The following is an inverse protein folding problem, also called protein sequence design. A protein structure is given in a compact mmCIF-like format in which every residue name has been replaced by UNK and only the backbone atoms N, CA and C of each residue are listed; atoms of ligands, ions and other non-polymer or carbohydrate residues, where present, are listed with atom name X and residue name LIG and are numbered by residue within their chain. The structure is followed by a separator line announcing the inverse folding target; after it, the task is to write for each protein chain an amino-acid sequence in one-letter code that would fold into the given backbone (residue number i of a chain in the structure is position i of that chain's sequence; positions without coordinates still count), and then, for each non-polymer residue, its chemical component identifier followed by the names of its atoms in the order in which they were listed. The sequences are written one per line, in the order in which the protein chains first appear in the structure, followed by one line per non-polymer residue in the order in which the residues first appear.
data_IF_495343370936
#
_entry.id   IF_495343370936
#
_cell.length_a   1.000
_cell.length_b   1.000
_cell.length_c   1.000
_cell.angle_alpha   90.00
_cell.angle_beta   90.00
_cell.angle_gamma   90.00
#
_symmetry.space_group_name_H-M   'P 1'
#
loop_
_entity.id
_entity.type
_entity.pdbx_description
1 polymer ?
#
# COMPACT_ATOMS: atom_id res chain seq x y z
N UNK A 1 53.30 56.58 -63.04
CA UNK A 1 51.78 56.59 -62.27
C UNK A 1 51.11 55.03 -62.51
N UNK A 2 51.04 53.98 -63.96
CA UNK A 2 50.31 52.70 -63.53
C UNK A 2 50.92 51.72 -63.14
N UNK A 3 52.91 51.89 -63.30
CA UNK A 3 53.18 51.03 -62.15
C UNK A 3 53.56 50.80 -61.17
N UNK A 4 53.69 52.36 -60.41
CA UNK A 4 53.25 52.54 -59.32
C UNK A 4 52.30 52.19 -58.39
N UNK A 5 50.73 52.15 -58.88
CA UNK A 5 50.03 51.78 -58.37
C UNK A 5 49.79 49.93 -58.55
N UNK A 6 50.27 49.48 -59.35
CA UNK A 6 49.88 47.76 -59.71
C UNK A 6 51.12 47.62 -58.81
N UNK A 7 52.20 47.71 -58.55
CA UNK A 7 53.32 47.54 -56.92
C UNK A 7 52.61 47.87 -55.77
N UNK A 8 51.88 48.78 -55.20
CA UNK A 8 51.16 48.74 -54.14
C UNK A 8 50.31 48.43 -54.52
N UNK A 9 49.53 47.88 -55.15
CA UNK A 9 48.75 46.65 -54.74
C UNK A 9 49.03 45.20 -54.59
N UNK A 10 50.37 45.02 -55.11
CA UNK A 10 50.83 43.86 -54.99
C UNK A 10 51.35 43.38 -53.48
N UNK A 11 52.25 44.49 -53.47
CA UNK A 11 52.78 44.73 -52.20
C UNK A 11 51.83 44.89 -50.72
N UNK A 12 50.64 45.18 -51.16
CA UNK A 12 49.40 45.09 -49.63
C UNK A 12 49.30 43.94 -50.13
N UNK A 13 48.41 43.06 -51.43
CA UNK A 13 48.55 41.53 -51.54
C UNK A 13 49.22 40.83 -50.59
N UNK A 14 51.02 41.11 -50.65
CA UNK A 14 51.55 39.80 -50.47
C UNK A 14 52.04 40.44 -48.89
N UNK A 15 51.83 41.27 -47.92
CA UNK A 15 51.83 41.94 -47.11
C UNK A 15 51.24 42.07 -45.69
N UNK A 16 49.69 41.85 -46.35
CA UNK A 16 48.32 41.88 -45.41
C UNK A 16 47.47 41.00 -45.87
N UNK A 17 46.99 40.76 -47.29
CA UNK A 17 45.84 40.04 -47.32
C UNK A 17 46.13 38.93 -47.60
N UNK A 18 47.06 38.10 -47.90
CA UNK A 18 48.05 36.43 -48.05
C UNK A 18 47.94 36.31 -46.50
N UNK A 19 48.85 36.86 -45.39
CA UNK A 19 48.91 36.54 -44.11
C UNK A 19 47.17 36.81 -43.16
N UNK A 20 46.62 37.51 -43.85
CA UNK A 20 45.28 37.46 -43.08
C UNK A 20 44.38 36.38 -43.22
N UNK A 21 44.23 35.95 -44.82
CA UNK A 21 43.96 35.02 -45.24
C UNK A 21 44.54 33.65 -44.86
N UNK A 22 45.94 33.64 -44.59
CA UNK A 22 46.37 32.42 -43.87
C UNK A 22 45.83 32.06 -43.07
N UNK A 23 46.10 33.01 -41.55
CA UNK A 23 45.29 32.98 -40.47
C UNK A 23 43.53 32.49 -40.66
N UNK A 24 43.24 33.19 -41.21
CA UNK A 24 41.59 32.65 -41.67
C UNK A 24 41.75 31.03 -42.08
N UNK A 25 42.59 30.80 -43.08
CA UNK A 25 42.61 29.34 -43.26
C UNK A 25 43.06 28.21 -42.45
N UNK A 26 43.68 28.89 -41.15
CA UNK A 26 44.30 27.92 -39.67
C UNK A 26 43.35 28.05 -39.16
N UNK A 27 42.38 28.92 -39.09
CA UNK A 27 40.81 29.20 -38.06
C UNK A 27 39.79 28.03 -38.60
N UNK A 28 39.66 27.75 -39.75
CA UNK A 28 39.19 26.95 -40.64
C UNK A 28 39.61 25.50 -40.45
N UNK A 29 40.52 25.08 -40.95
CA UNK A 29 41.52 23.86 -40.41
C UNK A 29 41.19 23.24 -39.06
N UNK A 30 41.48 23.97 -38.08
CA UNK A 30 40.60 23.94 -36.91
C UNK A 30 39.64 23.42 -36.18
N UNK A 31 38.36 24.98 -37.21
CA UNK A 31 37.17 24.25 -36.81
C UNK A 31 37.05 22.95 -37.08
N UNK A 32 37.02 22.46 -38.90
CA UNK A 32 36.72 21.16 -39.53
C UNK A 32 37.04 20.39 -38.34
N UNK A 33 38.48 20.40 -37.89
CA UNK A 33 39.04 19.19 -37.11
C UNK A 33 37.97 18.82 -35.62
N UNK A 34 37.66 20.66 -35.78
CA UNK A 34 36.56 20.49 -34.19
C UNK A 34 35.00 19.36 -34.43
N UNK A 35 34.66 20.45 -35.64
CA UNK A 35 33.29 19.38 -35.76
C UNK A 35 33.93 18.22 -36.15
N UNK A 36 35.15 17.23 -36.92
CA UNK A 36 35.11 15.47 -36.72
C UNK A 36 35.14 15.50 -35.57
N UNK A 37 35.95 16.17 -34.69
CA UNK A 37 35.76 15.33 -33.36
C UNK A 37 34.59 14.88 -32.77
N UNK A 38 33.82 16.50 -32.66
CA UNK A 38 32.42 16.46 -31.83
C UNK A 38 31.96 15.24 -32.86
N UNK A 39 31.58 14.97 -33.99
CA UNK A 39 30.81 13.90 -34.98
C UNK A 39 30.90 12.80 -34.57
N UNK A 40 32.73 12.24 -33.74
CA UNK A 40 32.96 11.42 -33.54
C UNK A 40 32.54 10.82 -32.12
N UNK A 41 33.23 11.76 -31.20
CA UNK A 41 33.36 11.70 -30.00
C UNK A 41 31.96 12.08 -28.82
N UNK A 42 30.82 12.83 -30.06
CA UNK A 42 29.81 13.61 -29.71
C UNK A 42 28.14 13.03 -30.65
N UNK A 43 28.19 11.97 -31.02
CA UNK A 43 27.70 11.59 -31.85
C UNK A 43 26.13 11.50 -31.82
N UNK A 44 25.65 11.38 -30.47
CA UNK A 44 24.34 10.87 -29.97
C UNK A 44 23.72 12.82 -29.36
N UNK A 45 24.24 13.86 -29.76
CA UNK A 45 24.15 14.93 -29.62
C UNK A 45 24.49 16.07 -30.89
N UNK A 46 25.17 15.30 -31.66
CA UNK A 46 25.58 15.87 -32.70
C UNK A 46 24.79 17.26 -33.63
N UNK A 47 23.13 16.18 -34.09
CA UNK A 47 21.69 16.55 -34.24
C UNK A 47 21.51 17.75 -33.30
N UNK A 48 21.32 17.86 -31.87
CA UNK A 48 20.70 18.65 -31.17
C UNK A 48 20.77 20.02 -31.30
N UNK A 49 19.62 20.70 -30.89
CA UNK A 49 19.74 21.95 -31.19
C UNK A 49 21.09 22.82 -30.54
N UNK A 50 21.27 22.37 -29.36
CA UNK A 50 22.36 22.86 -28.94
C UNK A 50 23.54 22.90 -29.55
N UNK A 51 23.59 21.93 -29.94
CA UNK A 51 25.26 21.43 -30.86
C UNK A 51 25.03 22.14 -31.96
N UNK A 52 24.29 21.56 -33.25
CA UNK A 52 23.87 22.54 -34.16
C UNK A 52 24.26 24.15 -34.45
N UNK A 53 23.72 24.97 -33.36
CA UNK A 53 23.96 26.55 -32.94
C UNK A 53 25.28 26.62 -32.43
N UNK A 54 25.73 26.17 -31.40
CA UNK A 54 27.40 26.13 -31.06
C UNK A 54 27.98 26.11 -32.42
N UNK A 55 27.99 25.24 -33.21
CA UNK A 55 28.78 24.69 -34.41
C UNK A 55 28.57 25.97 -35.53
N UNK A 56 27.23 26.38 -35.63
CA UNK A 56 26.56 27.18 -36.55
C UNK A 56 27.80 28.44 -36.37
N UNK A 57 27.34 28.97 -34.94
CA UNK A 57 27.35 30.46 -34.42
C UNK A 57 29.55 30.65 -34.90
N UNK A 58 30.51 29.29 -34.24
CA UNK A 58 31.90 29.71 -34.61
C UNK A 58 32.29 30.02 -36.61
N UNK A 59 30.99 28.63 -36.86
CA UNK A 59 30.45 29.04 -38.66
C UNK A 59 30.93 30.56 -39.11
N UNK A 60 29.58 31.32 -38.08
CA UNK A 60 29.40 32.45 -38.50
C UNK A 60 30.22 33.63 -38.32
N UNK A 61 31.25 33.08 -37.52
CA UNK A 61 31.81 34.53 -36.76
C UNK A 61 33.02 34.04 -37.90
N UNK A 62 33.83 32.87 -38.47
CA UNK A 62 34.67 32.81 -39.14
C UNK A 62 34.43 33.84 -40.64
N UNK A 63 33.36 33.32 -40.97
CA UNK A 63 32.37 34.06 -42.48
C UNK A 63 32.42 35.40 -42.20
N UNK A 64 32.60 35.99 -40.85
CA UNK A 64 32.30 37.81 -40.71
C UNK A 64 33.47 37.96 -40.53
N UNK A 65 34.73 37.20 -40.14
CA UNK A 65 36.12 37.78 -40.49
C UNK A 65 36.03 37.28 -41.71
N UNK A 66 36.05 36.61 -42.33
CA UNK A 66 36.63 36.61 -44.00
C UNK A 66 36.21 38.16 -44.67
N UNK A 67 34.57 38.25 -44.67
CA UNK A 67 33.83 39.16 -45.06
C UNK A 67 34.97 40.49 -44.36
N UNK A 68 34.60 40.52 -43.46
CA UNK A 68 35.65 41.61 -43.14
C UNK A 68 37.13 42.37 -43.68
N UNK A 69 38.08 40.90 -43.61
CA UNK A 69 39.12 41.11 -44.37
C UNK A 69 38.95 40.97 -45.94
N UNK A 70 38.10 41.15 -46.64
CA UNK A 70 37.86 41.40 -48.09
C UNK A 70 37.29 42.71 -48.62
N UNK A 71 36.48 43.08 -47.32
CA UNK A 71 36.14 44.34 -47.49
C UNK A 71 37.27 45.37 -47.01
N UNK A 72 38.00 45.16 -46.00
CA UNK A 72 39.02 45.99 -46.00
C UNK A 72 40.49 45.84 -46.62
N UNK A 73 40.72 44.86 -47.80
CA UNK A 73 41.07 44.77 -48.86
C UNK A 73 40.40 45.63 -50.11
N UNK A 74 39.28 45.71 -50.44
CA UNK A 74 39.07 45.72 -51.59
C UNK A 74 38.75 47.30 -51.43
N UNK A 75 38.44 48.18 -50.32
CA UNK A 75 38.46 49.18 -49.89
C UNK A 75 39.61 50.28 -49.80
N UNK A 76 41.06 49.14 -50.04
CA UNK A 76 42.51 49.54 -49.44
C UNK A 76 42.61 49.89 -48.36
N UNK A 77 42.02 49.28 -46.99
CA UNK A 77 42.37 50.19 -45.85
C UNK A 77 42.97 49.05 -44.75
N UNK A 78 42.87 47.60 -45.85
CA UNK A 78 43.61 46.56 -45.03
C UNK A 78 44.85 46.97 -43.97
N UNK A 79 45.78 47.56 -44.76
CA UNK A 79 47.04 48.04 -44.58
C UNK A 79 46.82 49.32 -43.20
N UNK A 80 46.00 49.57 -43.05
CA UNK A 80 45.90 50.46 -41.66
C UNK A 80 45.27 49.77 -40.78
N UNK A 81 44.18 48.75 -40.80
CA UNK A 81 42.90 48.57 -39.87
C UNK A 81 43.35 46.95 -39.82
N UNK A 82 45.02 46.47 -40.48
CA UNK A 82 45.29 44.80 -40.17
C UNK A 82 44.97 44.37 -38.59
N UNK A 83 45.76 45.29 -37.64
CA UNK A 83 45.59 44.59 -36.23
C UNK A 83 44.31 44.41 -36.09
N UNK A 84 43.42 45.19 -36.34
CA UNK A 84 41.82 45.67 -35.79
C UNK A 84 40.73 44.49 -36.41
N UNK A 85 41.15 44.37 -37.72
CA UNK A 85 40.65 43.25 -38.38
C UNK A 85 40.59 42.04 -38.16
N UNK A 86 41.80 41.49 -37.81
CA UNK A 86 42.65 40.15 -37.27
C UNK A 86 42.38 40.24 -35.61
N UNK A 87 41.96 41.46 -35.00
CA UNK A 87 41.81 41.13 -33.65
C UNK A 87 40.80 40.01 -32.96
N UNK A 88 39.51 39.55 -33.99
CA UNK A 88 38.68 38.10 -33.57
C UNK A 88 39.71 36.73 -33.94
N UNK A 89 40.68 36.74 -33.98
CA UNK A 89 41.55 35.43 -34.77
C UNK A 89 41.43 34.60 -33.14
N UNK A 90 41.73 35.46 -32.28
CA UNK A 90 42.66 35.02 -31.16
C UNK A 90 40.91 33.98 -30.22
N UNK A 91 40.22 35.33 -30.67
CA UNK A 91 38.64 35.07 -30.01
C UNK A 91 37.92 33.76 -30.60
N UNK A 92 37.80 33.80 -32.12
CA UNK A 92 37.36 32.93 -32.40
C UNK A 92 38.44 31.11 -32.52
N UNK A 93 39.65 31.09 -32.08
CA UNK A 93 39.91 30.18 -31.70
C UNK A 93 40.10 29.90 -30.40
N UNK A 94 39.75 30.70 -29.45
CA UNK A 94 39.27 30.03 -28.07
C UNK A 94 37.91 29.81 -28.36
N UNK A 95 36.80 30.39 -29.27
CA UNK A 95 35.34 29.62 -29.53
C UNK A 95 35.15 28.44 -30.32
N UNK A 96 36.29 27.91 -30.99
CA UNK A 96 36.52 26.86 -31.42
C UNK A 96 37.03 25.79 -30.05
N UNK A 97 37.36 25.86 -29.06
CA UNK A 97 37.44 24.81 -28.04
C UNK A 97 36.78 24.87 -27.34
N UNK A 98 36.11 26.20 -26.82
CA UNK A 98 34.91 26.27 -26.05
C UNK A 98 33.64 25.50 -26.27
N UNK A 99 33.50 25.54 -27.96
CA UNK A 99 32.52 24.71 -28.63
C UNK A 99 32.68 23.12 -28.41
N UNK A 100 33.79 22.87 -28.50
CA UNK A 100 34.13 21.59 -28.25
C UNK A 100 33.70 20.78 -26.48
N UNK A 101 34.47 21.56 -25.99
CA UNK A 101 34.55 21.12 -24.17
C UNK A 101 32.91 21.38 -23.67
N UNK A 102 32.18 22.29 -24.25
CA UNK A 102 30.46 22.41 -24.50
C UNK A 102 30.18 21.61 -24.69
N UNK A 103 30.49 20.80 -25.89
CA UNK A 103 29.07 19.90 -26.79
C UNK A 103 30.16 18.49 -26.04
N UNK A 104 31.13 18.14 -25.27
CA UNK A 104 31.31 17.42 -24.40
C UNK A 104 30.84 17.05 -23.31
N UNK A 105 30.94 17.67 -22.89
CA UNK A 105 29.94 18.24 -21.34
C UNK A 105 28.92 17.59 -21.69
N UNK A 106 28.21 18.29 -22.70
CA UNK A 106 26.58 18.17 -22.97
C UNK A 106 26.42 16.79 -23.19
N UNK A 107 27.45 16.28 -24.04
CA UNK A 107 27.20 14.51 -24.42
C UNK A 107 27.31 14.11 -23.16
N UNK A 108 28.32 14.29 -22.19
CA UNK A 108 28.35 13.56 -21.03
C UNK A 108 27.39 13.56 -19.87
N UNK A 109 26.59 14.72 -20.21
CA UNK A 109 25.41 14.97 -19.00
C UNK A 109 23.96 14.17 -20.05
N UNK A 110 24.12 14.40 -21.43
CA UNK A 110 22.81 13.42 -21.56
C UNK A 110 23.14 11.92 -21.51
N UNK A 111 24.02 11.11 -21.66
CA UNK A 111 24.45 9.83 -21.36
C UNK A 111 24.49 9.60 -19.76
N UNK A 112 24.68 10.37 -18.84
CA UNK A 112 24.31 10.02 -17.30
C UNK A 112 22.57 10.39 -17.11
N UNK A 113 22.28 11.16 -18.02
CA UNK A 113 20.69 11.75 -17.79
C UNK A 113 19.90 9.88 -18.21
N UNK A 114 20.72 9.41 -19.50
CA UNK A 114 19.95 8.28 -20.09
C UNK A 114 19.94 7.05 -19.51
N UNK A 115 21.40 6.64 -18.93
CA UNK A 115 21.82 5.80 -17.66
C UNK A 115 20.67 6.07 -16.64
N UNK A 116 20.87 7.25 -16.23
CA UNK A 116 19.95 7.50 -14.91
C UNK A 116 18.48 7.24 -15.17
N UNK A 117 17.62 7.46 -16.19
CA UNK A 117 16.28 7.30 -16.21
C UNK A 117 15.89 5.46 -16.71
N UNK A 118 17.55 5.02 -17.26
CA UNK A 118 16.73 3.77 -17.45
C UNK A 118 17.15 3.00 -16.20
N UNK A 119 18.19 2.97 -15.11
CA UNK A 119 17.93 2.67 -13.80
C UNK A 119 16.69 2.96 -12.93
N UNK A 120 15.95 4.34 -13.14
CA UNK A 120 14.63 4.93 -12.02
C UNK A 120 13.44 4.20 -12.50
N UNK A 121 13.69 4.13 -14.08
CA UNK A 121 12.98 3.62 -14.51
C UNK A 121 12.36 1.98 -14.18
N UNK A 122 13.38 1.30 -14.05
CA UNK A 122 13.78 -0.08 -13.38
C UNK A 122 13.50 -0.18 -12.00
N UNK A 123 13.70 0.90 -11.15
CA UNK A 123 13.36 0.55 -9.43
C UNK A 123 11.57 1.59 -9.72
N UNK A 124 11.39 2.23 -10.09
CA UNK A 124 9.85 2.21 -10.65
C UNK A 124 9.18 1.32 -10.85
N UNK A 125 9.19 0.77 -11.81
CA UNK A 125 8.86 -1.01 -12.28
C UNK A 125 8.80 -1.94 -11.36
N UNK A 126 9.95 -2.11 -9.93
CA UNK A 126 10.06 -3.13 -8.85
C UNK A 126 8.90 -2.53 -7.82
N UNK A 127 8.71 -1.37 -7.90
CA UNK A 127 7.59 -0.50 -7.03
C UNK A 127 6.17 -1.12 -7.43
N UNK A 128 6.08 -0.51 -9.04
CA UNK A 128 4.61 -0.92 -9.53
C UNK A 128 4.37 -2.43 -9.23
N UNK A 129 5.33 -3.52 -9.60
CA UNK A 129 5.52 -5.07 -9.45
C UNK A 129 5.16 -5.50 -7.77
N UNK A 130 5.44 -4.50 -6.69
CA UNK A 130 5.17 -4.48 -5.42
C UNK A 130 3.57 -4.73 -5.58
N UNK A 131 3.02 -3.12 -5.75
CA UNK A 131 1.77 -3.00 -5.65
C UNK A 131 0.31 -4.02 -6.91
N UNK A 132 0.99 -4.30 -7.45
CA UNK A 132 0.44 -5.63 -8.44
C UNK A 132 -0.02 -6.67 -7.60
N UNK A 133 1.17 -7.22 -6.80
CA UNK A 133 1.06 -8.50 -6.59
C UNK A 133 0.30 -7.71 -4.93
N UNK A 134 0.60 -6.84 -4.58
CA UNK A 134 -0.24 -6.89 -3.59
C UNK A 134 -2.24 -6.59 -3.53
N UNK A 135 -2.03 -5.63 -5.02
CA UNK A 135 -3.53 -6.20 -5.17
C UNK A 135 -4.21 -7.42 -5.50
N UNK A 136 -2.84 -8.19 -6.13
CA UNK A 136 -3.47 -9.32 -6.43
C UNK A 136 -3.63 -10.38 -5.03
N UNK A 137 -3.10 -9.98 -4.12
CA UNK A 137 -2.92 -10.78 -2.80
C UNK A 137 -4.40 -10.51 -2.37
N UNK A 138 -4.44 -8.95 -2.33
CA UNK A 138 -6.08 -8.42 -1.75
C UNK A 138 -7.35 -9.36 -2.27
N UNK A 139 -7.54 -9.37 -3.59
CA UNK A 139 -8.35 -10.23 -5.02
C UNK A 139 -7.98 -11.33 -4.33
N UNK A 140 -7.61 -12.15 -4.11
CA UNK A 140 -7.29 -13.59 -3.48
C UNK A 140 -7.83 -13.66 -2.26
N UNK A 141 -7.23 -13.44 -2.13
CA UNK A 141 -7.01 -14.04 0.08
C UNK A 141 -7.50 -13.30 0.46
N UNK A 142 -8.04 -12.48 0.32
CA UNK A 142 -8.75 -10.97 0.77
C UNK A 142 -10.32 -10.94 0.05
N UNK A 143 -10.19 -11.45 -0.68
CA UNK A 143 -11.47 -11.34 -1.65
C UNK A 143 -12.72 -10.62 -1.34
N UNK A 144 -13.11 -11.30 0.43
CA UNK A 144 -14.41 -10.71 0.94
C UNK A 144 -14.35 -9.31 1.47
N UNK A 145 -13.60 -9.18 1.63
CA UNK A 145 -13.39 -7.64 2.20
C UNK A 145 -12.63 -6.53 0.99
N UNK A 146 -11.85 -7.05 -0.48
CA UNK A 146 -11.14 -6.46 -1.15
C UNK A 146 -12.00 -4.72 -1.49
N UNK A 147 -13.17 -5.24 -1.60
CA UNK A 147 -13.50 -3.78 -2.06
C UNK A 147 -13.32 -2.11 -0.90
N UNK A 148 -13.20 -2.89 0.04
CA UNK A 148 -12.73 -1.71 1.38
C UNK A 148 -11.59 -1.11 0.54
N UNK A 149 -10.39 -1.96 0.74
CA UNK A 149 -9.12 -1.35 0.21
C UNK A 149 -9.02 -0.56 -1.73
N UNK A 150 -9.95 -0.52 -1.90
CA UNK A 150 -10.02 -0.25 -3.95
C UNK A 150 -9.30 1.16 -4.02
N UNK A 151 -10.28 1.88 -2.54
CA UNK A 151 -9.49 3.31 -2.98
C UNK A 151 -7.77 3.53 -2.03
N UNK A 152 -7.66 2.87 -1.28
CA UNK A 152 -5.97 3.16 -1.15
C UNK A 152 -4.91 2.32 -1.74
N UNK A 153 -5.72 1.11 -2.73
CA UNK A 153 -4.86 0.96 -3.87
C UNK A 153 -4.29 2.02 -5.28
N UNK A 154 -6.04 2.47 -5.19
CA UNK A 154 -6.01 3.39 -6.45
C UNK A 154 -4.91 4.58 -5.84
N UNK A 155 -5.13 5.10 -4.71
CA UNK A 155 -3.96 6.25 -4.25
C UNK A 155 -2.44 5.83 -4.04
N UNK A 156 -2.37 4.45 -3.99
CA UNK A 156 -0.82 4.27 -4.08
C UNK A 156 -0.39 3.64 -5.76
N UNK A 157 -1.35 3.94 -6.64
CA UNK A 157 -0.92 3.56 -7.97
C UNK A 157 -0.75 5.34 -8.63
N UNK A 158 -1.73 6.12 -8.28
CA UNK A 158 -1.35 7.67 -8.21
C UNK A 158 -0.04 7.98 -7.80
N UNK A 159 0.28 7.93 -6.58
CA UNK A 159 1.73 8.23 -5.99
C UNK A 159 3.03 7.42 -7.38
N UNK A 160 2.81 6.16 -7.66
CA UNK A 160 3.89 5.20 -8.76
C UNK A 160 3.75 6.24 -9.83
N UNK A 161 2.51 6.64 -9.92
CA UNK A 161 2.53 7.12 -11.48
C UNK A 161 3.11 8.71 -11.54
N UNK A 162 3.08 9.33 -9.99
CA UNK A 162 3.21 10.48 -9.83
C UNK A 162 4.74 10.66 -10.07
N UNK A 163 5.32 9.81 -9.56
CA UNK A 163 6.89 9.52 -9.22
C UNK A 163 7.75 9.23 -10.63
N UNK A 164 6.85 8.77 -11.25
CA UNK A 164 7.11 8.18 -12.76
C UNK A 164 6.87 9.30 -14.00
N UNK A 165 5.97 10.15 -13.51
CA UNK A 165 5.92 11.17 -14.57
C UNK A 165 7.12 12.41 -13.87
N UNK A 166 7.20 12.64 -12.31
CA UNK A 166 8.54 13.42 -12.27
C UNK A 166 9.74 13.00 -12.87
N UNK A 167 10.07 11.33 -12.59
CA UNK A 167 11.43 11.23 -13.40
C UNK A 167 11.34 11.03 -15.22
N UNK A 168 10.37 10.90 -15.95
CA UNK A 168 10.39 11.51 -17.30
C UNK A 168 10.30 13.04 -17.19
N UNK A 169 9.95 13.93 -16.36
CA UNK A 169 10.00 15.33 -16.59
C UNK A 169 11.15 15.56 -16.63
N UNK A 170 12.26 15.52 -15.39
CA UNK A 170 12.95 15.42 -15.01
C UNK A 170 14.26 14.74 -16.54
N UNK A 171 13.84 13.53 -17.00
CA UNK A 171 14.95 13.25 -18.15
C UNK A 171 14.69 14.01 -19.27
N UNK A 172 13.40 14.38 -19.66
CA UNK A 172 13.49 15.39 -20.85
C UNK A 172 13.62 17.13 -20.44
N UNK A 173 14.37 16.90 -19.40
CA UNK A 173 14.96 18.07 -19.30
C UNK A 173 16.34 18.26 -19.35
N UNK A 174 17.20 16.78 -19.50
CA UNK A 174 18.51 16.49 -19.36
C UNK A 174 18.83 17.27 -17.84
N UNK A 175 18.28 16.40 -16.94
CA UNK A 175 18.80 16.61 -15.70
C UNK A 175 18.48 16.03 -14.44
N UNK A 176 18.41 14.43 -15.03
CA UNK A 176 19.05 13.15 -14.33
C UNK A 176 20.52 12.97 -14.25
N UNK A 177 20.72 12.73 -13.09
CA UNK A 177 22.26 12.33 -12.81
C UNK A 177 22.79 10.90 -11.91
N UNK A 178 23.50 10.17 -12.40
CA UNK A 178 24.25 9.15 -11.59
C UNK A 178 23.54 8.97 -9.65
N UNK A 179 23.39 10.37 -9.07
CA UNK A 179 23.21 10.62 -7.75
C UNK A 179 21.33 10.39 -7.84
N UNK A 180 20.88 10.42 -9.05
CA UNK A 180 19.19 10.42 -9.05
C UNK A 180 18.82 9.71 -8.13
N UNK A 181 17.68 9.48 -7.79
CA UNK A 181 17.02 8.58 -6.57
C UNK A 181 15.70 8.60 -6.64
N UNK A 182 14.85 7.88 -6.43
CA UNK A 182 13.19 7.86 -6.07
C UNK A 182 13.29 8.06 -4.58
N UNK A 183 12.36 8.12 -4.22
CA UNK A 183 11.61 8.01 -2.81
C UNK A 183 10.05 7.44 -3.22
N UNK A 184 10.54 6.08 -2.73
CA UNK A 184 9.31 5.27 -2.85
C UNK A 184 8.99 4.41 -1.41
N UNK A 185 9.59 5.16 -0.37
CA UNK A 185 8.97 4.57 0.72
C UNK A 185 7.77 4.60 1.92
N UNK A 186 7.46 5.62 1.12
CA UNK A 186 6.16 5.81 1.63
C UNK A 186 4.91 4.83 0.74
N UNK A 187 5.73 4.75 -0.53
CA UNK A 187 4.38 3.62 -1.29
C UNK A 187 4.70 2.19 -1.05
N UNK A 188 6.39 1.96 -0.48
CA UNK A 188 6.59 0.45 0.52
C UNK A 188 5.72 0.52 1.66
N UNK A 189 6.00 1.70 2.59
CA UNK A 189 5.00 1.49 3.80
C UNK A 189 3.37 1.77 3.83
N UNK A 190 2.76 2.01 2.75
CA UNK A 190 1.77 1.93 2.30
C UNK A 190 1.22 0.83 1.91
N UNK A 191 1.65 -0.25 1.17
CA UNK A 191 1.49 -1.59 0.30
C UNK A 191 1.41 -2.06 1.55
N UNK A 192 2.45 -2.52 2.11
CA UNK A 192 2.09 -3.23 3.99
C UNK A 192 1.58 -2.96 4.57
N UNK A 193 1.12 -1.74 4.72
CA UNK A 193 0.20 -1.35 5.47
C UNK A 193 -1.30 -2.01 5.18
N UNK A 194 -1.73 -2.07 3.75
CA UNK A 194 -2.71 -2.07 3.15
C UNK A 194 -3.20 -3.63 3.50
N UNK A 195 -2.10 -4.21 3.01
CA UNK A 195 -2.20 -6.01 3.20
C UNK A 195 -2.37 -6.23 4.78
N UNK A 196 -1.94 -5.84 5.81
CA UNK A 196 -2.04 -6.02 6.80
C UNK A 196 -3.62 -5.20 7.23
N UNK A 197 -4.27 -4.37 7.01
CA UNK A 197 -4.86 -3.70 7.17
C UNK A 197 -6.15 -4.76 6.62
N UNK A 198 -6.57 -5.19 5.34
CA UNK A 198 -6.71 -6.09 4.65
C UNK A 198 -6.90 -7.71 5.64
N UNK A 199 -5.81 -8.18 5.89
CA UNK A 199 -5.77 -9.05 6.76
C UNK A 199 -6.49 -8.93 8.14
N UNK A 200 -6.70 -8.18 8.80
CA UNK A 200 -7.29 -7.62 10.19
C UNK A 200 -8.94 -7.59 9.69
N UNK A 201 -9.33 -7.33 8.41
CA UNK A 201 -10.19 -6.92 8.14
C UNK A 201 -11.14 -8.49 8.00
N UNK A 202 -10.34 -9.40 7.05
CA UNK A 202 -11.22 -10.54 6.92
C UNK A 202 -11.10 -11.11 7.99
N UNK A 203 -9.95 -10.78 8.98
CA UNK A 203 -10.04 -11.77 10.43
C UNK A 203 -11.03 -11.44 11.13
N UNK A 204 -11.78 -10.44 11.07
CA UNK A 204 -12.87 -9.29 11.69
C UNK A 204 -14.14 -10.12 11.09
N UNK A 205 -14.21 -10.49 10.02
CA UNK A 205 -15.20 -10.95 9.02
C UNK A 205 -15.60 -12.06 9.37
N UNK A 206 -14.60 -12.73 9.56
CA UNK A 206 -14.29 -14.09 9.67
C UNK A 206 -14.95 -14.47 11.37
N UNK A 207 -14.57 -13.78 12.12
CA UNK A 207 -15.06 -13.40 13.53
C UNK A 207 -16.74 -13.66 13.63
N UNK A 208 -17.02 -12.52 12.76
CA UNK A 208 -18.48 -11.97 12.96
C UNK A 208 -18.95 -13.44 12.69
N UNK A 209 -19.09 -13.66 11.28
CA UNK A 209 -19.51 -14.92 10.80
C UNK A 209 -19.58 -16.50 11.51
N UNK A 210 -18.04 -16.62 12.50
CA UNK A 210 -18.13 -17.75 13.20
C UNK A 210 -19.29 -17.17 14.65
N UNK A 211 -19.13 -16.22 15.20
CA UNK A 211 -20.14 -15.66 15.95
C UNK A 211 -22.10 -15.96 15.78
N UNK A 212 -22.06 -15.50 14.40
CA UNK A 212 -23.43 -15.72 13.99
C UNK A 212 -24.06 -17.24 14.05
N UNK A 213 -22.60 -18.13 13.23
CA UNK A 213 -23.26 -19.60 13.15
C UNK A 213 -23.42 -20.22 14.72
N UNK A 214 -21.95 -20.00 15.99
CA UNK A 214 -22.55 -19.62 16.60
C UNK A 214 -23.58 -19.54 17.79
N UNK A 215 -24.04 -18.61 17.37
CA UNK A 215 -25.59 -17.95 17.69
C UNK A 215 -26.44 -18.68 17.26
N UNK A 216 -26.92 -19.05 16.38
CA UNK A 216 -27.60 -20.07 15.58
C UNK A 216 -27.80 -21.29 15.89
N UNK A 217 -26.78 -21.66 16.20
CA UNK A 217 -26.47 -22.85 16.13
C UNK A 217 -27.38 -23.49 18.24
N UNK A 218 -26.08 -22.62 18.89
CA UNK A 218 -26.90 -22.38 20.31
C UNK A 218 -28.39 -21.79 20.93
N UNK A 219 -28.96 -20.93 19.78
CA UNK A 219 -30.03 -20.64 19.42
C UNK A 219 -31.13 -22.04 19.66
N UNK A 220 -30.56 -22.88 18.89
CA UNK A 220 -31.60 -24.09 18.36
C UNK A 220 -31.15 -24.88 19.61
N UNK A 221 -29.96 -25.28 19.88
CA UNK A 221 -30.19 -26.17 20.96
C UNK A 221 -30.54 -25.32 22.59
N UNK A 222 -30.81 -23.97 22.72
CA UNK A 222 -31.94 -23.64 24.07
C UNK A 222 -33.05 -24.12 23.35
N UNK A 223 -33.66 -24.29 22.17
CA UNK A 223 -34.91 -24.03 21.92
C UNK A 223 -35.25 -25.82 22.19
N UNK A 224 -34.30 -26.30 21.62
CA UNK A 224 -34.42 -28.01 22.36
C UNK A 224 -34.58 -28.17 23.29
N UNK A 225 -33.91 -27.81 24.48
CA UNK A 225 -34.01 -27.22 26.06
C UNK A 225 -35.32 -26.73 26.43
N UNK A 226 -35.93 -25.77 25.73
CA UNK A 226 -37.37 -25.28 26.24
C UNK A 226 -38.25 -26.15 25.89
N UNK A 227 -38.48 -27.21 24.56
CA UNK A 227 -39.23 -27.91 24.23
C UNK A 227 -39.27 -29.05 25.35
N UNK A 228 -38.31 -29.47 25.67
CA UNK A 228 -38.27 -30.33 26.87
C UNK A 228 -39.27 -29.69 27.82
N UNK A 229 -39.05 -28.58 28.26
CA UNK A 229 -40.06 -27.88 29.63
C UNK A 229 -40.62 -28.12 29.20
N UNK A 230 -41.38 -27.14 27.89
CA UNK A 230 -42.94 -27.23 27.54
C UNK A 230 -43.29 -28.90 27.48
N UNK A 231 -42.69 -29.48 27.03
CA UNK A 231 -43.57 -30.97 26.93
C UNK A 231 -43.48 -31.22 28.11
N UNK A 232 -42.90 -31.45 29.53
CA UNK A 232 -42.95 -31.99 30.93
C UNK A 232 -43.86 -30.96 31.41
N UNK A 233 -44.21 -30.12 31.65
CA UNK A 233 -45.13 -29.04 31.86
C UNK A 233 -46.64 -29.53 31.53
N UNK A 234 -46.72 -29.46 29.84
CA UNK A 234 -48.04 -30.22 29.48
C UNK A 234 -48.45 -31.59 30.25
N UNK A 235 -47.63 -32.40 29.98
CA UNK A 235 -47.78 -33.49 30.57
C UNK A 235 -48.20 -33.74 32.39
N UNK A 236 -47.19 -32.66 33.23
CA UNK A 236 -47.89 -32.59 34.34
C UNK A 236 -49.59 -32.23 34.35
N UNK A 237 -49.46 -30.96 33.60
CA UNK A 237 -51.23 -29.97 33.62
C UNK A 237 -52.45 -31.16 33.25
N UNK A 238 -52.06 -31.83 32.26
CA UNK A 238 -52.77 -32.63 32.55
C UNK A 238 -53.02 -34.18 32.60
N UNK A 239 -51.71 -35.37 32.57
CA UNK A 239 -51.86 -36.24 32.94
C UNK A 239 -51.76 -36.24 34.68
N UNK A 240 -51.27 -35.25 35.10
CA UNK A 240 -51.30 -35.05 36.39
C UNK A 240 -51.61 -34.06 37.27
N UNK A 241 -52.79 -33.45 36.72
CA UNK A 241 -53.31 -32.11 37.11
C UNK A 241 -53.74 -31.47 38.37
N UNK A 242 -54.00 -33.23 39.34
CA UNK A 242 -53.99 -32.56 41.02
C UNK A 242 -53.40 -32.13 41.75
N UNK A 243 -52.00 -32.57 41.14
CA UNK A 243 -50.74 -32.23 41.47
C UNK A 243 -49.67 -31.06 41.10
N UNK A 244 -50.09 -30.42 39.66
CA UNK A 244 -49.84 -29.63 39.02
C UNK A 244 -49.20 -28.45 40.21
N UNK A 245 -50.08 -27.86 40.76
CA UNK A 245 -49.67 -26.21 41.49
C UNK A 245 -48.28 -27.09 42.27
N UNK A 246 -48.24 -27.84 43.03
CA UNK A 246 -47.17 -28.50 43.77
C UNK A 246 -45.55 -28.45 43.20
N UNK A 247 -45.70 -28.38 41.85
CA UNK A 247 -44.72 -28.13 40.77
C UNK A 247 -44.52 -26.91 39.90
N UNK A 248 -45.59 -25.82 40.18
CA UNK A 248 -45.17 -24.99 39.45
C UNK A 248 -43.75 -23.78 39.68
N UNK A 249 -43.65 -23.71 41.17
CA UNK A 249 -42.39 -23.08 41.45
C UNK A 249 -41.30 -23.73 41.00
N UNK A 250 -40.83 -25.15 40.84
CA UNK A 250 -40.03 -25.60 40.23
C UNK A 250 -39.53 -25.60 38.80
N UNK A 251 -40.75 -26.04 38.25
CA UNK A 251 -40.92 -25.06 36.28
C UNK A 251 -40.28 -23.94 36.18
N UNK A 252 -40.88 -22.98 36.97
CA UNK A 252 -40.58 -21.80 37.00
C UNK A 252 -38.75 -21.67 37.33
N UNK A 253 -38.28 -22.01 37.64
CA UNK A 253 -36.97 -22.32 37.81
C UNK A 253 -36.33 -22.46 37.06
N UNK A 254 -36.44 -23.33 36.50
CA UNK A 254 -36.17 -23.91 35.39
C UNK A 254 -35.87 -23.05 33.90
N UNK A 255 -37.50 -22.65 33.91
CA UNK A 255 -37.34 -21.65 33.21
C UNK A 255 -36.25 -20.12 33.39
N UNK A 256 -36.48 -20.17 34.44
CA UNK A 256 -35.43 -18.91 34.55
C UNK A 256 -34.07 -19.29 34.40
N UNK A 257 -33.53 -20.33 34.67
CA UNK A 257 -32.27 -20.81 34.27
C UNK A 257 -32.16 -21.19 32.66
N UNK A 258 -32.92 -21.34 32.35
CA UNK A 258 -33.08 -21.16 30.74
C UNK A 258 -33.15 -19.85 29.94
N UNK A 259 -33.79 -19.21 30.44
CA UNK A 259 -33.96 -17.77 30.02
C UNK A 259 -32.71 -16.84 30.14
N UNK A 260 -31.99 -17.23 31.13
CA UNK A 260 -30.58 -17.05 31.78
C UNK A 260 -29.37 -17.54 30.92
N UNK A 261 -29.69 -18.78 30.65
CA UNK A 261 -28.76 -18.92 29.21
C UNK A 261 -28.80 -18.55 28.24
N UNK A 262 -29.85 -18.14 27.72
CA UNK A 262 -30.29 -17.74 26.35
C UNK A 262 -29.92 -15.64 26.72
N UNK A 263 -30.23 -15.13 27.74
CA UNK A 263 -29.69 -13.66 27.73
C UNK A 263 -27.68 -13.88 28.03
N UNK A 264 -27.21 -14.74 28.11
CA UNK A 264 -25.68 -14.67 28.26
C UNK A 264 -25.24 -15.18 26.78
N UNK A 265 -26.07 -16.21 26.09
CA UNK A 265 -25.40 -16.66 24.96
C UNK A 265 -26.09 -15.09 23.61
N UNK A 266 -27.07 -14.57 23.85
CA UNK A 266 -27.10 -13.09 23.50
C UNK A 266 -25.75 -11.91 23.64
N UNK A 267 -26.03 -11.91 25.12
CA UNK A 267 -24.64 -11.28 25.18
C UNK A 267 -23.27 -11.31 24.88
N UNK A 268 -23.25 -12.71 25.18
CA UNK A 268 -21.49 -12.65 23.98
C UNK A 268 -21.86 -12.67 22.69
N UNK A 269 -22.97 -13.20 21.95
CA UNK A 269 -23.20 -12.49 20.39
C UNK A 269 -22.96 -11.17 20.27
N UNK A 270 -23.51 -10.43 21.16
CA UNK A 270 -23.70 -8.54 20.76
C UNK A 270 -22.41 -8.15 20.76
N UNK A 271 -20.89 -9.26 21.38
CA UNK A 271 -19.94 -8.48 21.59
C UNK A 271 -18.68 -9.69 20.89
N UNK A 272 -19.27 -10.35 19.80
CA UNK A 272 -18.50 -10.85 18.96
C UNK A 272 -17.92 -11.64 19.24
N UNK A 273 -18.49 -12.99 20.59
CA UNK A 273 -17.44 -13.24 21.36
C UNK A 273 -17.68 -15.44 21.21
N UNK A 274 -19.05 -15.66 20.35
CA UNK A 274 -19.19 -16.68 20.39
C UNK A 274 -18.14 -17.61 19.19
N UNK A 275 -17.37 -18.72 19.42
CA UNK A 275 -16.80 -19.03 18.70
C UNK A 275 -17.73 -20.54 17.89
N UNK A 276 -16.60 -21.03 17.00
CA UNK A 276 -17.53 -22.62 17.02
C UNK A 276 -17.48 -23.89 17.84
N UNK A 277 -16.47 -23.41 18.89
CA UNK A 277 -16.73 -24.25 20.04
C UNK A 277 -17.39 -23.98 21.57
N UNK A 278 -18.26 -22.54 21.19
CA UNK A 278 -19.09 -22.41 22.39
C UNK A 278 -20.02 -22.86 22.68
N UNK A 279 -19.81 -23.66 23.46
CA UNK A 279 -21.45 -24.50 23.64
C UNK A 279 -22.03 -24.12 24.74
N UNK A 280 -23.21 -24.30 24.97
CA UNK A 280 -24.32 -24.77 26.45
C UNK A 280 -24.10 -25.82 27.23
N UNK A 281 -24.16 -25.79 28.69
CA UNK A 281 -24.38 -26.95 29.79
C UNK A 281 -25.73 -26.72 29.93
N UNK A 282 -26.36 -27.27 29.78
CA UNK A 282 -27.70 -27.55 29.72
C UNK A 282 -27.78 -28.75 30.63
N UNK A 283 -27.03 -29.39 31.38
CA UNK A 283 -27.08 -30.78 31.82
C UNK A 283 -28.04 -31.19 32.96
N UNK A 284 -27.66 -29.82 33.35
CA UNK A 284 -28.52 -29.51 34.91
C UNK A 284 -30.05 -29.22 34.66
N UNK A 285 -30.16 -28.52 33.61
CA UNK A 285 -31.42 -28.42 33.45
C UNK A 285 -32.22 -29.40 33.09
N UNK A 286 -31.97 -30.08 32.18
CA UNK A 286 -32.73 -31.23 31.48
C UNK A 286 -32.76 -32.63 32.62
N UNK A 287 -31.72 -32.90 33.52
CA UNK A 287 -31.77 -33.31 34.89
C UNK A 287 -32.97 -32.66 35.78
N UNK A 288 -32.96 -31.69 35.89
CA UNK A 288 -34.16 -30.91 36.52
C UNK A 288 -35.69 -31.22 35.98
N UNK A 289 -35.06 -31.18 34.36
CA UNK A 289 -37.03 -31.20 33.92
C UNK A 289 -37.28 -32.55 34.31
N UNK A 290 -36.43 -33.91 33.87
CA UNK A 290 -36.84 -35.12 34.01
C UNK A 290 -37.07 -35.35 35.62
N UNK A 291 -36.10 -34.95 36.42
CA UNK A 291 -36.54 -35.06 37.97
C UNK A 291 -37.87 -34.49 38.52
N UNK A 292 -38.45 -33.03 37.55
CA UNK A 292 -39.89 -32.64 37.58
C UNK A 292 -41.23 -33.33 37.37
N UNK A 293 -40.61 -34.18 36.36
CA UNK A 293 -41.82 -35.07 36.05
C UNK A 293 -41.56 -36.04 36.57
N UNK A 294 -40.71 -36.94 37.08
CA UNK A 294 -40.45 -38.30 38.15
C UNK A 294 -41.30 -37.64 39.07
N UNK A 295 -40.97 -36.57 39.99
CA UNK A 295 -41.55 -36.21 41.56
C UNK A 295 -43.39 -36.45 40.67
N UNK A 296 -43.66 -35.53 40.06
CA UNK A 296 -45.18 -35.10 39.77
C UNK A 296 -46.04 -36.46 39.04
N UNK A 297 -45.45 -37.14 38.64
CA UNK A 297 -45.59 -39.18 38.09
C UNK A 297 -46.18 -39.52 39.42
N UNK A 298 -44.70 -39.47 40.53
CA UNK A 298 -44.84 -40.05 42.04
C UNK A 298 -46.15 -39.41 42.47
N UNK A 299 -45.89 -38.33 42.93
CA UNK A 299 -47.09 -37.58 43.67
C UNK A 299 -48.73 -37.87 42.88
N UNK A 300 -48.65 -37.98 41.90
CA UNK A 300 -50.36 -38.83 41.64
C UNK A 300 -50.43 -40.16 42.03
N UNK A 301 -49.34 -40.88 42.10
CA UNK A 301 -49.72 -42.45 41.93
C UNK A 301 -50.27 -42.63 43.39
N UNK A 302 -50.19 -41.65 44.24
CA UNK A 302 -50.61 -41.28 45.36
C UNK A 302 -49.23 -42.02 46.63
N UNK A 303 -48.09 -42.41 45.81
CA UNK A 303 -47.28 -42.46 47.11
C UNK A 303 -46.33 -41.65 46.97
N UNK A 304 -47.02 -40.31 47.17
CA UNK A 304 -45.71 -39.63 47.84
C UNK A 304 -46.11 -39.23 49.07
N UNK A 305 -44.98 -39.09 49.88
CA UNK A 305 -44.87 -37.41 51.06
C UNK A 305 -44.82 -36.52 50.49
N UNK A 306 -45.55 -35.17 50.11
CA UNK A 306 -45.07 -34.10 50.16
C UNK A 306 -43.65 -33.68 51.08
N UNK A 307 -42.58 -33.12 50.33
CA UNK A 307 -41.54 -32.99 50.81
C UNK A 307 -39.97 -34.10 50.88
N UNK A 308 -40.14 -35.24 49.97
CA UNK A 308 -39.29 -35.97 49.69
C UNK A 308 -38.33 -35.27 49.42
N UNK A 309 -37.23 -35.55 50.56
CA UNK A 309 -35.78 -34.38 50.16
C UNK A 309 -34.79 -35.82 49.24
N UNK A 310 -34.81 -35.92 48.55
CA UNK A 310 -33.84 -36.72 47.26
C UNK A 310 -33.13 -37.22 47.84
N UNK A 311 -32.95 -38.92 48.22
CA UNK A 311 -31.93 -38.96 48.83
C UNK A 311 -30.60 -38.65 47.96
N UNK A 312 -29.28 -38.53 48.69
CA UNK A 312 -27.95 -39.40 47.98
C UNK A 312 -27.25 -38.08 46.94
N UNK A 313 -28.21 -36.68 46.51
CA UNK A 313 -27.74 -36.49 45.42
C UNK A 313 -28.03 -34.72 45.31
N UNK A 314 -27.16 -34.02 45.50
CA UNK A 314 -27.20 -32.87 45.61
C UNK A 314 -27.39 -31.87 44.05
N UNK A 315 -28.56 -31.36 44.22
CA UNK A 315 -28.79 -31.14 42.84
C UNK A 315 -28.16 -29.46 42.42
N UNK A 316 -27.87 -29.47 41.24
CA UNK A 316 -27.18 -28.24 40.63
C UNK A 316 -28.49 -26.94 40.75
N UNK A 317 -27.96 -26.19 41.80
CA UNK A 317 -29.33 -24.76 41.15
C UNK A 317 -29.17 -23.79 40.67
N UNK A 318 -27.37 -23.71 40.20
CA UNK A 318 -26.91 -22.87 39.07
C UNK A 318 -25.90 -22.92 39.59
N UNK A 319 -25.15 -22.21 37.87
CA UNK A 319 -23.62 -22.13 37.56
C UNK A 319 -23.55 -19.95 38.23
N UNK A 320 -22.41 -19.75 38.56
CA UNK A 320 -22.39 -18.11 38.84
C UNK A 320 -21.36 -17.86 37.90
N UNK A 321 -20.89 -16.49 37.20
CA UNK A 321 -19.35 -15.92 37.14
C UNK A 321 -19.45 -15.42 38.46
N UNK A 322 -18.01 -15.38 38.57
CA UNK A 322 -16.94 -14.83 39.95
C UNK A 322 -17.47 -13.64 40.48
N UNK A 323 -18.05 -12.56 39.51
CA UNK A 323 -19.02 -11.30 40.04
C UNK A 323 -20.38 -11.67 40.85
N UNK A 324 -20.70 -13.19 41.17
CA UNK A 324 -22.18 -13.56 41.45
C UNK A 324 -23.08 -13.15 40.39
N UNK A 325 -23.33 -13.13 39.53
CA UNK A 325 -24.27 -12.93 38.16
C UNK A 325 -24.63 -14.58 37.69
N UNK A 326 -25.79 -15.10 38.09
CA UNK A 326 -26.02 -15.96 37.50
C UNK A 326 -25.67 -16.31 36.19
N UNK A 327 -25.20 -17.21 35.79
CA UNK A 327 -25.02 -17.73 34.53
C UNK A 327 -25.02 -19.19 33.79
N UNK A 328 -25.68 -19.43 32.62
CA UNK A 328 -26.27 -21.24 32.18
C UNK A 328 -25.51 -22.01 31.70
N UNK A 329 -24.37 -21.72 31.20
CA UNK A 329 -23.50 -22.01 31.27
C UNK A 329 -21.81 -21.96 31.38
N UNK A 330 -20.94 -22.83 31.46
CA UNK A 330 -19.73 -22.68 31.96
C UNK A 330 -19.27 -21.82 30.90
N UNK A 331 -18.18 -20.16 31.84
CA UNK A 331 -17.78 -19.62 30.87
C UNK A 331 -16.43 -19.90 30.66
N UNK A 332 -15.81 -19.97 29.41
CA UNK A 332 -14.59 -20.35 28.65
C UNK A 332 -13.70 -19.27 29.05
N UNK A 333 -12.58 -19.47 29.59
CA UNK A 333 -11.48 -18.62 30.07
C UNK A 333 -11.44 -18.11 31.47
N UNK A 334 -12.42 -18.52 32.09
CA UNK A 334 -12.78 -17.76 33.44
C UNK A 334 -13.03 -19.01 34.44
N UNK A 335 -13.15 -18.61 35.42
CA UNK A 335 -13.58 -19.51 36.93
C UNK A 335 -15.06 -19.52 36.95
N UNK A 336 -15.97 -19.93 36.93
CA UNK A 336 -17.10 -21.19 37.36
C UNK A 336 -17.78 -21.18 38.67
N UNK A 337 -18.39 -20.75 39.44
CA UNK A 337 -19.24 -21.06 40.95
C UNK A 337 -20.27 -21.81 40.23
N UNK A 338 -19.99 -22.91 40.51
CA UNK A 338 -21.49 -24.07 40.62
C UNK A 338 -22.00 -24.30 42.04
N UNK A 339 -23.07 -24.11 42.52
CA UNK A 339 -23.93 -23.92 43.31
C UNK A 339 -24.69 -25.25 43.83
N UNK A 340 -25.04 -26.15 44.52
CA UNK A 340 -25.94 -27.32 44.84
C UNK A 340 -27.23 -26.92 45.75
N UNK A 341 -27.65 -28.09 45.76
CA UNK A 341 -28.94 -27.84 46.53
C UNK A 341 -28.52 -28.52 48.53
N UNK A 342 -27.63 -28.92 48.26
CA UNK A 342 -27.12 -29.55 49.80
C UNK A 342 -26.56 -28.44 50.33
N UNK A 343 -25.71 -26.68 49.21
CA UNK A 343 -25.30 -26.24 50.02
C UNK A 343 -23.72 -25.78 49.75
N UNK A 344 -22.90 -26.98 48.80
CA UNK A 344 -21.98 -27.54 48.23
C UNK A 344 -21.59 -26.30 47.17
N UNK A 345 -20.26 -25.46 46.83
CA UNK A 345 -19.97 -24.80 45.98
C UNK A 345 -18.84 -25.19 45.60
N UNK A 346 -19.02 -25.87 43.77
CA UNK A 346 -17.45 -25.85 43.33
C UNK A 346 -17.12 -25.16 42.56
N UNK A 347 -16.05 -24.79 42.53
CA UNK A 347 -15.05 -23.92 41.30
C UNK A 347 -14.45 -24.74 40.50
N UNK A 348 -14.81 -23.93 39.26
CA UNK A 348 -13.92 -24.89 38.02
C UNK A 348 -13.39 -23.76 37.02
N UNK A 349 -12.36 -24.30 36.56
CA UNK A 349 -11.91 -22.97 35.21
C UNK A 349 -11.66 -23.47 34.27
N UNK A 350 -12.67 -23.45 33.27
CA UNK A 350 -13.03 -23.84 32.16
C UNK A 350 -11.98 -23.50 31.23
N UNK A 351 -10.84 -24.20 30.98
CA UNK A 351 -9.98 -23.89 29.03
C UNK A 351 -10.43 -23.26 27.86
#
# INVERSE_FOLDING_TARGET
MEGELVMKVINSFIAYYTPANDSIQGLRTRYEAAVEKINTEAANVKDSAIVVNAVQEVATRIEDLQKSVNEAYANETLATIYDEVLAPVVEIDTAIVDMVEMVLDYQQKVTANEEAYTRLTADIAAVQAKLDAAKTTIETDYAEVAEQFTADIAALQEDVDSISNGVKGLYDEVKLTVESQIDATAIEAGIEKVLADAAAALATEEAKKANEEAYTRLTADITAVQAKLDAAKTTIETDYAEVAEQFTADIAALQEDIDSISNEVKGLYDEVKLTAESQIDATAIEAGIEKVLADAKKAHEGSSIAGVKGPEGAELLGIYAVSGKRVAAPLKGQVNIFKYSDGTVKKFYMK
#
